data_IF_028059587643
#
_entry.id   IF_028059587643
#
_cell.length_a   1.000
_cell.length_b   1.000
_cell.length_c   1.000
_cell.angle_alpha   90.00
_cell.angle_beta   90.00
_cell.angle_gamma   90.00
#
_symmetry.space_group_name_H-M   'P 1'
#
loop_
_entity.id
_entity.type
_entity.pdbx_description
1 polymer ?
#
# COMPACT_ATOMS: atom_id res chain seq x y z
N UNK A 1 23.81 17.56 2.69
CA UNK A 1 25.14 16.54 2.48
C UNK A 1 24.74 15.10 3.24
N UNK A 2 25.42 14.47 2.45
CA UNK A 2 25.08 12.76 2.67
C UNK A 2 25.76 12.73 4.62
N UNK A 3 25.35 11.99 5.40
CA UNK A 3 25.62 11.88 6.66
C UNK A 3 27.07 11.28 7.12
N UNK A 4 27.62 11.15 7.61
CA UNK A 4 28.60 10.91 8.46
C UNK A 4 28.41 9.46 8.77
N UNK A 5 29.52 8.34 7.83
CA UNK A 5 29.38 6.93 7.97
C UNK A 5 27.54 6.23 7.17
N UNK A 6 27.19 7.40 6.50
CA UNK A 6 25.94 6.64 5.26
C UNK A 6 26.18 5.74 4.94
N UNK A 7 27.65 5.18 4.32
CA UNK A 7 27.89 3.63 3.18
C UNK A 7 28.94 2.73 4.29
N UNK A 8 28.72 2.93 5.92
CA UNK A 8 29.42 2.12 6.69
C UNK A 8 29.09 0.51 6.53
N UNK A 9 27.77 0.38 5.96
CA UNK A 9 27.01 -0.95 6.15
C UNK A 9 26.80 -0.84 3.80
N UNK A 10 27.64 -1.99 3.43
CA UNK A 10 26.94 -2.16 2.03
C UNK A 10 25.99 -2.72 1.55
N UNK A 11 25.50 -3.50 2.52
CA UNK A 11 24.13 -4.40 2.46
C UNK A 11 23.10 -3.16 2.84
N UNK A 12 22.88 -2.78 3.52
CA UNK A 12 22.02 -1.64 4.03
C UNK A 12 22.48 -0.59 4.06
N UNK A 13 21.83 0.89 3.72
CA UNK A 13 22.43 2.34 3.69
C UNK A 13 20.98 2.65 4.50
N UNK A 14 20.63 3.54 5.47
CA UNK A 14 19.88 3.61 6.84
C UNK A 14 20.27 5.22 6.72
N UNK A 15 18.96 6.09 6.10
CA UNK A 15 18.97 7.42 5.83
C UNK A 15 17.75 7.98 6.88
N UNK A 16 18.22 9.15 7.55
CA UNK A 16 16.66 9.88 7.83
C UNK A 16 16.78 11.32 7.59
N UNK A 17 15.82 11.38 7.16
CA UNK A 17 15.36 12.70 6.52
C UNK A 17 14.13 13.40 7.28
N UNK A 18 14.29 14.71 7.15
CA UNK A 18 13.16 15.74 8.13
C UNK A 18 13.38 16.81 7.12
N UNK A 19 11.85 16.96 7.02
CA UNK A 19 11.77 18.44 6.11
C UNK A 19 12.12 19.61 6.83
N UNK A 20 12.61 20.47 5.76
CA UNK A 20 12.59 21.94 6.30
C UNK A 20 11.84 22.63 7.15
N UNK A 21 10.35 22.28 7.55
CA UNK A 21 9.00 22.96 8.27
C UNK A 21 9.20 22.17 9.64
N UNK A 22 9.74 20.86 9.47
CA UNK A 22 9.67 20.05 10.96
C UNK A 22 8.21 18.68 10.53
N UNK A 23 7.44 19.44 9.30
CA UNK A 23 6.23 18.62 9.23
C UNK A 23 6.62 17.01 8.97
N UNK A 24 7.11 16.26 8.21
CA UNK A 24 7.91 15.02 8.23
C UNK A 24 9.40 14.73 8.46
N UNK A 25 8.71 13.11 9.12
CA UNK A 25 10.22 12.64 9.29
C UNK A 25 10.19 11.57 8.55
N UNK A 26 11.24 11.25 7.74
CA UNK A 26 11.43 9.96 6.94
C UNK A 26 12.33 9.12 7.03
N UNK A 27 12.46 7.92 7.47
CA UNK A 27 13.35 6.87 7.25
C UNK A 27 13.33 5.99 6.13
N UNK A 28 14.29 6.27 5.45
CA UNK A 28 15.02 5.76 4.01
C UNK A 28 16.22 3.91 4.44
N UNK A 29 15.37 3.05 4.16
CA UNK A 29 16.56 2.28 4.25
C UNK A 29 16.60 1.78 2.53
N UNK A 30 17.58 1.61 2.17
CA UNK A 30 18.03 0.57 0.80
C UNK A 30 18.94 -0.58 1.08
N UNK A 31 18.13 -1.36 0.62
CA UNK A 31 19.00 -3.20 0.98
C UNK A 31 18.99 -3.63 -0.41
N UNK A 32 20.54 -3.97 -0.32
CA UNK A 32 21.35 -4.48 -1.33
C UNK A 32 20.53 -6.29 -1.40
N UNK A 33 20.68 -6.70 -2.48
CA UNK A 33 19.99 -8.28 -3.04
C UNK A 33 20.38 -8.22 -4.04
N UNK A 34 21.54 -9.29 -4.03
CA UNK A 34 21.87 -9.51 -5.30
C UNK A 34 22.69 -8.24 -6.30
N UNK A 35 21.94 -8.53 -7.08
CA UNK A 35 22.18 -6.75 -8.50
C UNK A 35 21.01 -5.94 -8.01
N UNK A 36 20.35 -6.47 -7.49
CA UNK A 36 18.83 -5.47 -6.91
C UNK A 36 19.46 -4.30 -5.40
N UNK A 37 18.35 -3.46 -5.55
CA UNK A 37 18.49 -2.81 -4.51
C UNK A 37 16.83 -2.24 -4.25
N UNK A 38 16.63 -3.06 -3.36
CA UNK A 38 14.91 -2.30 -2.29
C UNK A 38 15.32 -1.32 -1.83
N UNK A 39 14.69 0.16 -2.29
CA UNK A 39 14.66 0.79 -1.61
C UNK A 39 13.18 1.05 -0.84
N UNK A 40 13.24 1.26 0.70
CA UNK A 40 12.09 1.49 1.35
C UNK A 40 11.96 2.87 2.21
N UNK A 41 10.96 3.56 2.18
CA UNK A 41 10.63 5.14 2.49
C UNK A 41 9.82 4.69 3.44
N UNK A 42 9.81 4.83 5.13
CA UNK A 42 9.01 5.32 5.71
C UNK A 42 8.64 6.70 6.34
N UNK A 43 7.19 7.46 6.58
CA UNK A 43 6.96 8.64 6.86
C UNK A 43 6.73 7.94 8.46
N UNK A 44 7.62 8.29 9.42
CA UNK A 44 7.86 8.08 10.52
C UNK A 44 6.12 8.70 11.60
N UNK A 45 5.95 9.51 11.31
CA UNK A 45 3.98 10.14 11.61
C UNK A 45 3.31 9.72 11.36
N UNK A 46 3.09 9.05 9.96
CA UNK A 46 1.76 8.53 9.26
C UNK A 46 2.32 6.93 9.38
N UNK A 47 3.21 6.53 9.96
CA UNK A 47 3.40 4.89 9.20
C UNK A 47 3.08 4.87 7.34
N UNK A 48 3.02 5.50 6.87
CA UNK A 48 2.55 5.04 5.25
C UNK A 48 4.60 4.11 5.24
N UNK A 49 4.45 3.48 4.00
CA UNK A 49 5.44 2.74 3.77
C UNK A 49 5.30 3.07 2.55
N UNK A 50 6.67 3.51 1.16
CA UNK A 50 6.52 3.14 0.20
C UNK A 50 7.96 2.47 -0.46
N UNK A 51 7.31 1.50 -1.27
CA UNK A 51 8.94 0.97 -2.06
C UNK A 51 9.16 0.67 -3.36
N UNK A 52 10.24 0.69 -3.70
CA UNK A 52 10.47 0.60 -4.98
C UNK A 52 11.72 -0.45 -5.43
N UNK A 53 11.73 -1.49 -6.52
CA UNK A 53 12.87 -2.46 -6.09
C UNK A 53 13.69 -1.79 -7.65
N UNK A 54 14.91 -2.19 -7.70
CA UNK A 54 15.65 -1.69 -8.44
C UNK A 54 16.57 -2.54 -8.72
N UNK A 55 17.11 -2.65 -10.43
CA UNK A 55 18.59 -3.52 -10.88
C UNK A 55 19.55 -2.74 -10.68
N UNK A 56 20.41 -2.72 -10.30
CA UNK A 56 21.80 -1.69 -10.19
C UNK A 56 22.37 -1.76 -11.60
N UNK A 57 22.32 -3.02 -12.35
CA UNK A 57 22.96 -2.55 -13.42
C UNK A 57 22.25 -1.75 -14.81
N UNK A 58 21.28 -1.87 -14.19
CA UNK A 58 19.95 -0.97 -15.25
C UNK A 58 20.45 0.53 -15.42
N UNK A 59 20.79 1.17 -13.98
CA UNK A 59 21.44 2.48 -13.96
C UNK A 59 22.55 3.11 -13.59
N UNK A 60 23.44 2.09 -13.22
CA UNK A 60 24.31 2.87 -12.77
C UNK A 60 25.64 1.65 -13.50
N UNK A 61 26.55 2.17 -14.29
CA UNK A 61 27.42 1.95 -15.11
C UNK A 61 29.11 1.71 -14.03
N UNK A 62 29.45 0.13 -13.74
CA UNK A 62 30.50 -0.09 -13.16
C UNK A 62 31.70 0.83 -13.40
N UNK A 63 32.09 0.46 -14.67
CA UNK A 63 33.48 1.06 -15.40
C UNK A 63 33.45 2.83 -15.25
N UNK A 64 32.81 3.52 -15.19
CA UNK A 64 32.63 4.52 -14.53
C UNK A 64 32.37 5.39 -13.59
N UNK A 65 32.61 4.69 -12.39
CA UNK A 65 32.35 5.13 -11.09
C UNK A 65 32.45 6.86 -10.59
N UNK A 66 33.93 7.18 -11.29
CA UNK A 66 34.38 8.04 -11.10
C UNK A 66 34.18 9.26 -11.99
N UNK A 67 33.35 9.06 -13.03
CA UNK A 67 33.10 10.20 -13.84
C UNK A 67 31.73 10.37 -13.54
N UNK A 68 31.11 11.39 -13.01
CA UNK A 68 29.64 11.74 -12.66
C UNK A 68 29.24 11.63 -14.00
N UNK A 69 29.46 12.07 -15.10
CA UNK A 69 28.53 11.97 -16.83
C UNK A 69 28.24 10.81 -17.33
N UNK A 70 29.25 10.09 -16.45
CA UNK A 70 29.02 8.49 -17.00
C UNK A 70 28.67 7.24 -16.83
N UNK A 71 28.58 7.66 -15.08
CA UNK A 71 28.47 6.50 -13.96
C UNK A 71 26.66 6.17 -14.12
N UNK A 72 25.89 7.37 -14.32
CA UNK A 72 24.61 7.24 -14.47
C UNK A 72 23.58 6.61 -15.87
N UNK A 73 23.30 5.62 -15.70
CA UNK A 73 22.07 5.35 -17.20
C UNK A 73 21.08 5.38 -16.76
N UNK A 74 20.27 5.63 -18.20
CA UNK A 74 18.78 5.55 -17.68
C UNK A 74 17.95 7.19 -17.01
N UNK A 75 18.86 8.06 -16.69
CA UNK A 75 18.32 9.17 -15.55
C UNK A 75 17.07 9.01 -15.41
N UNK A 76 16.34 9.20 -16.75
CA UNK A 76 14.67 10.12 -17.06
C UNK A 76 13.63 9.00 -16.17
N UNK A 77 14.07 8.00 -16.79
CA UNK A 77 13.56 6.20 -16.05
C UNK A 77 13.23 6.65 -14.82
N UNK A 78 14.32 6.61 -14.02
CA UNK A 78 15.02 6.66 -12.31
C UNK A 78 14.34 7.27 -12.10
N UNK A 79 14.74 8.70 -11.93
CA UNK A 79 13.71 9.89 -11.72
C UNK A 79 12.25 9.83 -11.81
N UNK A 80 11.60 9.37 -12.89
CA UNK A 80 10.02 8.77 -12.73
C UNK A 80 9.44 7.48 -11.64
N UNK A 81 10.27 6.52 -11.68
CA UNK A 81 10.13 5.42 -10.89
C UNK A 81 10.52 5.81 -9.55
N UNK A 82 11.53 6.68 -9.09
CA UNK A 82 11.55 7.18 -7.71
C UNK A 82 9.90 8.31 -7.36
N UNK A 83 9.82 8.85 -7.93
CA UNK A 83 9.07 9.91 -7.57
C UNK A 83 7.59 9.13 -7.82
N UNK A 84 6.96 8.87 -8.94
CA UNK A 84 6.01 7.77 -8.75
C UNK A 84 6.02 6.85 -7.68
N UNK A 85 6.97 5.90 -7.41
CA UNK A 85 6.87 4.98 -6.43
C UNK A 85 7.66 5.47 -5.16
N UNK A 86 8.04 6.23 -4.70
CA UNK A 86 8.46 6.37 -3.33
C UNK A 86 7.78 8.32 -3.08
N UNK A 87 8.16 8.75 -3.96
CA UNK A 87 7.43 10.57 -3.52
C UNK A 87 6.26 10.88 -3.57
N UNK A 88 5.54 10.17 -4.73
CA UNK A 88 4.09 10.73 -5.00
C UNK A 88 3.48 9.98 -3.52
N UNK A 89 3.23 8.70 -3.34
CA UNK A 89 2.87 7.94 -2.29
C UNK A 89 3.45 8.28 -1.21
N UNK A 90 3.88 9.01 -0.24
CA UNK A 90 4.23 9.56 0.73
C UNK A 90 3.86 11.04 0.68
N UNK A 91 3.56 11.77 -0.39
CA UNK A 91 3.77 13.20 -0.37
C UNK A 91 2.81 13.66 0.47
N UNK A 92 2.99 14.81 1.10
CA UNK A 92 1.58 15.50 1.65
C UNK A 92 0.48 14.93 1.51
N UNK A 93 -0.53 14.89 2.53
CA UNK A 93 -1.79 15.27 2.37
C UNK A 93 -2.19 16.81 2.01
N UNK A 94 -1.79 17.18 1.34
CA UNK A 94 -2.18 18.40 0.17
C UNK A 94 -3.51 19.17 0.78
N UNK A 95 -3.89 20.08 2.02
CA UNK A 95 -5.22 20.22 2.53
C UNK A 95 -6.02 20.34 0.93
N UNK A 96 -7.06 19.47 1.23
CA UNK A 96 -7.73 20.58 0.60
C UNK A 96 -8.24 21.01 -0.51
N UNK A 97 -7.80 20.72 -1.85
CA UNK A 97 -8.89 21.02 -2.55
C UNK A 97 -9.28 19.85 -2.77
N UNK A 98 -10.86 20.39 -2.26
CA UNK A 98 -12.20 18.87 -2.83
C UNK A 98 -12.09 20.11 -3.81
N UNK A 99 -11.65 19.27 -5.25
CA UNK A 99 -12.23 19.05 -6.16
C UNK A 99 -13.82 18.34 -6.59
N UNK A 100 -15.08 19.24 -5.72
CA UNK A 100 -16.22 18.88 -6.33
C UNK A 100 -16.28 17.88 -7.60
N UNK A 101 -16.38 16.51 -7.66
CA UNK A 101 -16.58 16.36 -8.94
C UNK A 101 -18.23 16.74 -9.36
N UNK A 102 -18.40 17.41 -10.32
CA UNK A 102 -19.54 18.25 -11.09
C UNK A 102 -20.72 16.81 -11.02
N UNK A 103 -21.71 17.21 -9.93
CA UNK A 103 -22.70 16.01 -9.95
C UNK A 103 -23.13 15.99 -11.25
N UNK A 104 -22.97 14.85 -12.38
CA UNK A 104 -23.46 14.49 -13.66
C UNK A 104 -24.88 13.34 -13.10
N UNK A 105 -26.02 13.86 -12.96
CA UNK A 105 -26.88 12.73 -12.88
C UNK A 105 -26.86 11.96 -13.98
N UNK A 106 -26.12 10.57 -14.15
CA UNK A 106 -26.93 9.70 -14.94
C UNK A 106 -26.59 8.75 -14.41
N UNK A 107 -27.94 8.01 -13.75
CA UNK A 107 -28.47 6.62 -13.42
C UNK A 107 -27.57 5.47 -14.00
N UNK A 108 -26.67 4.82 -14.02
CA UNK A 108 -26.42 3.60 -13.43
C UNK A 108 -26.61 2.84 -12.73
N UNK A 109 -27.42 1.79 -12.57
CA UNK A 109 -28.03 0.85 -11.81
C UNK A 109 -26.94 0.53 -11.39
N UNK A 110 -26.91 0.24 -9.94
CA UNK A 110 -26.02 -0.58 -9.06
C UNK A 110 -26.20 -2.21 -9.70
N UNK A 111 -25.62 -2.60 -10.41
CA UNK A 111 -25.07 -3.72 -10.85
C UNK A 111 -24.00 -4.43 -10.29
N UNK A 112 -24.57 -4.66 -8.51
CA UNK A 112 -23.63 -5.91 -7.91
C UNK A 112 -23.91 -7.29 -7.98
N UNK A 113 -23.53 -7.95 -8.41
CA UNK A 113 -23.64 -8.86 -9.29
C UNK A 113 -23.55 -10.08 -7.96
N UNK A 114 -24.24 -9.67 -6.67
CA UNK A 114 -24.38 -10.47 -5.53
C UNK A 114 -25.69 -9.92 -5.49
N UNK A 115 -26.67 -8.76 -6.02
CA UNK A 115 -27.86 -8.84 -5.41
C UNK A 115 -28.96 -9.62 -6.38
N UNK A 116 -29.51 -10.51 -5.19
CA UNK A 116 -30.70 -11.53 -5.63
C UNK A 116 -32.04 -10.19 -5.52
N UNK A 117 -32.42 -10.24 -6.58
CA UNK A 117 -33.99 -9.45 -6.36
C UNK A 117 -34.77 -9.84 -5.75
N UNK A 118 -35.42 -8.77 -5.05
CA UNK A 118 -36.68 -8.91 -4.44
C UNK A 118 -37.95 -10.09 -4.75
N UNK A 119 -38.16 -11.13 -5.07
CA UNK A 119 -39.23 -11.43 -5.57
C UNK A 119 -39.78 -11.94 -4.80
N UNK A 120 -41.10 -10.55 -5.10
CA UNK A 120 -42.68 -11.15 -4.23
C UNK A 120 -43.32 -12.27 -4.94
N UNK A 121 -43.81 -13.04 -3.22
CA UNK A 121 -44.61 -14.00 -3.81
C UNK A 121 -45.57 -13.40 -3.71
N UNK A 122 -46.43 -14.00 -5.41
CA UNK A 122 -47.63 -14.39 -5.47
C UNK A 122 -48.50 -15.27 -5.12
N UNK A 123 -49.64 -15.57 -3.89
CA UNK A 123 -49.76 -16.69 -3.30
C UNK A 123 -49.90 -17.79 -4.14
N UNK A 124 -49.63 -18.89 -3.30
CA UNK A 124 -49.88 -20.13 -3.94
C UNK A 124 -48.76 -21.30 -2.68
N UNK A 125 -50.15 -21.64 -1.64
CA UNK A 125 -49.73 -23.04 -0.99
C UNK A 125 -48.05 -23.61 -0.69
N UNK A 126 -47.95 -23.06 0.82
CA UNK A 126 -46.73 -23.86 0.84
C UNK A 126 -46.76 -24.71 0.97
N UNK A 127 -45.86 -26.24 0.52
CA UNK A 127 -45.49 -27.37 1.19
C UNK A 127 -44.70 -27.43 2.64
N UNK A 128 -45.50 -28.52 3.30
CA UNK A 128 -45.24 -28.77 4.77
C UNK A 128 -43.88 -28.89 4.84
N UNK A 129 -42.94 -28.16 4.93
CA UNK A 129 -41.54 -28.55 5.58
C UNK A 129 -41.46 -28.69 7.01
N UNK A 130 -40.60 -30.13 7.41
CA UNK A 130 -40.77 -30.38 8.98
C UNK A 130 -39.58 -29.24 9.55
N UNK A 131 -39.68 -28.47 10.48
CA UNK A 131 -39.24 -27.45 10.97
C UNK A 131 -37.72 -28.03 11.04
N UNK A 132 -36.14 -26.79 10.85
CA UNK A 132 -34.92 -27.49 11.25
C UNK A 132 -34.87 -27.20 12.42
N UNK A 133 -34.84 -28.37 13.29
CA UNK A 133 -33.94 -28.13 14.64
C UNK A 133 -33.01 -27.07 14.72
N UNK A 134 -33.20 -26.23 15.67
CA UNK A 134 -31.89 -25.29 15.98
C UNK A 134 -30.78 -25.29 16.05
N UNK A 135 -29.98 -24.74 14.77
CA UNK A 135 -28.33 -25.32 14.32
C UNK A 135 -27.53 -24.28 15.75
N UNK A 136 -27.99 -24.02 16.26
CA UNK A 136 -27.35 -23.29 18.08
C UNK A 136 -27.57 -24.47 19.38
N UNK A 137 -28.32 -25.17 19.06
CA UNK A 137 -28.84 -26.14 20.08
C UNK A 137 -27.89 -26.77 20.61
N UNK A 138 -26.25 -26.59 20.32
CA UNK A 138 -25.35 -27.36 20.70
C UNK A 138 -24.31 -26.66 22.44
N UNK A 139 -24.33 -27.79 23.01
CA UNK A 139 -23.23 -27.11 24.21
C UNK A 139 -24.23 -26.85 25.56
N UNK A 140 -25.21 -26.86 25.27
CA UNK A 140 -26.68 -26.43 27.11
C UNK A 140 -26.01 -27.90 27.95
N UNK A 141 -25.84 -28.79 27.95
CA UNK A 141 -25.43 -30.14 29.10
C UNK A 141 -24.33 -29.69 29.84
N UNK A 142 -23.28 -29.04 30.03
CA UNK A 142 -22.77 -28.78 30.59
C UNK A 142 -22.64 -27.79 31.37
N UNK A 143 -23.87 -27.36 32.05
CA UNK A 143 -23.82 -25.86 32.58
C UNK A 143 -25.19 -25.96 33.80
N UNK A 144 -24.64 -27.33 34.15
CA UNK A 144 -25.64 -27.70 36.03
C UNK A 144 -24.68 -27.73 36.80
N UNK A 145 -24.29 -27.22 37.67
CA UNK A 145 -23.45 -27.00 38.81
C UNK A 145 -23.96 -27.68 39.49
N UNK A 146 -24.77 -28.92 39.42
CA UNK A 146 -25.04 -29.78 40.39
C UNK A 146 -25.49 -31.06 39.85
N UNK A 147 -25.74 -31.61 38.28
CA UNK A 147 -25.57 -32.88 37.22
C UNK A 147 -25.71 -32.78 35.81
#
# INVERSE_FOLDING_TARGET
>A
LLPAGWEANKEVYTLRYKSTDDAQELLLKAIMVEDSMILNVMDRSSQKVADVTLAVADYINPEHLDDFHKVYKNTEELRTRITSGIIAPLGAPAGKARKEPEFKEDMHWDENPLRVPPRQPMGTRAPSRPSPLSPFAVGGEDLDPFG
#
